data_IF_771404145853
#
_entry.id   IF_771404145853
#
_cell.length_a   1.000
_cell.length_b   1.000
_cell.length_c   1.000
_cell.angle_alpha   90.00
_cell.angle_beta   90.00
_cell.angle_gamma   90.00
#
_symmetry.space_group_name_H-M   'P 1'
#
loop_
_entity.id
_entity.type
_entity.pdbx_description
1 polymer ?
#
# COMPACT_ATOMS: atom_id res chain seq x y z
N UNK A 1 -0.41 13.88 32.63
CA UNK A 1 -0.86 13.33 31.21
C UNK A 1 -1.52 14.17 30.84
N UNK A 2 -1.55 15.14 30.29
CA UNK A 2 -2.84 16.49 29.98
C UNK A 2 -3.75 15.36 28.64
N UNK A 3 -4.87 15.46 28.65
CA UNK A 3 -6.61 14.93 27.56
C UNK A 3 -5.24 14.85 26.29
N UNK A 4 -4.89 15.98 26.06
CA UNK A 4 -4.67 16.36 24.54
C UNK A 4 -3.00 14.98 24.42
N UNK A 5 -2.22 14.60 25.10
CA UNK A 5 -1.45 13.32 24.92
C UNK A 5 -1.75 12.41 25.08
N UNK A 6 -2.99 12.19 25.06
CA UNK A 6 -3.85 10.84 25.18
C UNK A 6 -4.64 10.74 24.01
N UNK A 7 -4.65 12.04 22.92
CA UNK A 7 -5.40 11.80 21.64
C UNK A 7 -4.09 11.09 20.76
N UNK A 8 -4.57 10.05 20.29
CA UNK A 8 -3.74 9.75 18.81
C UNK A 8 -3.61 10.30 17.48
N UNK A 9 -4.77 11.43 17.66
CA UNK A 9 -4.28 11.92 16.35
C UNK A 9 -3.77 13.58 16.40
N UNK A 10 -3.62 13.82 17.90
CA UNK A 10 -2.38 14.77 18.28
C UNK A 10 -1.08 14.10 18.30
N UNK A 11 -0.93 12.69 18.47
CA UNK A 11 0.27 11.89 18.75
C UNK A 11 0.49 11.79 17.35
N UNK A 12 0.10 11.62 16.12
CA UNK A 12 0.20 11.53 15.04
C UNK A 12 0.77 12.79 14.50
N UNK A 13 -0.42 13.75 14.66
CA UNK A 13 0.54 15.54 14.16
C UNK A 13 2.05 15.35 15.04
N UNK A 14 2.03 15.33 16.30
CA UNK A 14 3.80 15.76 16.58
C UNK A 14 4.45 14.35 16.04
N UNK A 15 4.48 13.33 15.61
CA UNK A 15 5.18 12.12 14.98
C UNK A 15 5.45 12.68 14.25
N UNK A 16 6.80 12.77 14.00
CA UNK A 16 7.63 13.18 12.81
C UNK A 16 7.40 12.54 11.64
N UNK A 17 6.30 11.90 11.26
CA UNK A 17 5.97 11.30 10.21
C UNK A 17 6.24 11.92 8.83
N UNK A 18 6.66 11.22 7.80
CA UNK A 18 7.62 11.14 6.67
C UNK A 18 6.68 12.09 5.60
N UNK A 19 7.38 12.98 4.75
CA UNK A 19 6.68 13.53 3.70
C UNK A 19 7.10 12.56 2.67
N UNK A 20 6.34 12.73 1.66
CA UNK A 20 6.48 11.95 0.12
C UNK A 20 7.62 12.13 -0.10
N UNK A 21 8.35 11.21 -0.82
CA UNK A 21 9.50 10.89 -1.33
C UNK A 21 9.51 11.51 -2.48
N UNK A 22 10.31 12.87 -3.15
CA UNK A 22 10.23 13.78 -4.11
C UNK A 22 10.53 12.64 -5.39
N UNK A 23 11.35 11.83 -5.01
CA UNK A 23 11.58 10.56 -6.39
C UNK A 23 10.49 10.07 -7.06
N UNK A 24 9.13 9.70 -6.03
CA UNK A 24 8.39 9.01 -6.29
C UNK A 24 6.95 9.69 -6.97
N UNK A 25 7.30 10.95 -6.34
CA UNK A 25 6.58 12.21 -7.42
C UNK A 25 6.77 12.43 -9.13
N UNK A 26 7.96 12.27 -8.98
CA UNK A 26 8.36 12.72 -10.33
C UNK A 26 8.31 11.33 -11.00
N UNK A 27 8.57 9.83 -10.63
CA UNK A 27 8.22 8.85 -11.15
C UNK A 27 6.72 8.58 -11.75
N UNK A 28 5.93 9.04 -11.10
CA UNK A 28 4.26 8.88 -11.37
C UNK A 28 4.06 9.93 -12.20
N UNK A 29 4.35 11.08 -12.32
CA UNK A 29 4.40 12.09 -13.38
C UNK A 29 5.07 11.68 -14.65
N UNK A 30 6.42 10.81 -14.36
CA UNK A 30 7.29 10.47 -15.85
C UNK A 30 5.80 9.15 -16.33
N UNK A 31 5.62 8.46 -15.29
CA UNK A 31 4.56 6.73 -15.48
C UNK A 31 3.13 7.16 -16.39
N UNK A 32 2.82 8.58 -16.25
CA UNK A 32 1.42 9.38 -16.58
C UNK A 32 1.90 10.08 -18.25
N UNK A 33 3.28 10.21 -18.70
CA UNK A 33 3.44 11.56 -19.75
C UNK A 33 3.72 10.63 -20.64
N UNK A 34 3.43 10.91 -21.74
CA UNK A 34 3.38 10.13 -23.38
C UNK A 34 4.97 10.15 -23.75
N UNK A 35 5.55 9.39 -23.76
CA UNK A 35 6.78 9.47 -24.09
C UNK A 35 8.24 9.62 -23.52
N UNK A 36 7.54 9.70 -22.26
CA UNK A 36 9.06 8.95 -21.04
C UNK A 36 10.00 7.89 -21.91
N UNK A 37 10.58 8.14 -21.45
CA UNK A 37 11.37 6.72 -22.53
C UNK A 37 12.59 6.31 -20.90
N UNK A 38 13.20 5.05 -21.47
CA UNK A 38 14.72 5.07 -20.24
C UNK A 38 15.53 5.67 -20.27
N UNK A 39 16.08 7.21 -20.80
CA UNK A 39 16.65 8.35 -20.42
C UNK A 39 16.30 9.27 -19.28
N UNK A 40 14.62 9.59 -19.39
CA UNK A 40 13.97 10.03 -18.47
C UNK A 40 14.02 9.58 -17.41
N UNK A 41 14.13 8.18 -16.96
CA UNK A 41 14.25 7.46 -15.78
C UNK A 41 15.77 7.70 -15.35
N UNK A 42 16.71 6.96 -16.43
CA UNK A 42 17.62 6.93 -15.84
C UNK A 42 18.56 8.53 -15.18
N UNK A 43 17.96 9.81 -15.66
CA UNK A 43 18.10 10.91 -14.78
C UNK A 43 17.16 10.95 -13.55
N UNK A 44 16.07 10.71 -13.56
CA UNK A 44 15.66 10.36 -12.34
C UNK A 44 16.33 9.85 -11.02
N UNK A 45 16.35 8.50 -11.58
CA UNK A 45 17.57 7.67 -10.16
C UNK A 45 18.93 8.22 -10.34
N UNK A 46 19.38 8.97 -11.68
CA UNK A 46 20.97 9.23 -11.34
C UNK A 46 20.56 10.56 -9.86
N UNK A 47 19.78 11.55 -10.40
CA UNK A 47 19.28 12.82 -9.16
C UNK A 47 19.49 12.38 -7.75
N UNK A 48 19.30 10.58 -7.42
CA UNK A 48 19.25 10.16 -6.19
C UNK A 48 20.36 9.36 -5.73
N UNK A 49 21.34 9.38 -5.09
CA UNK A 49 22.66 8.90 -5.29
C UNK A 49 22.53 7.43 -4.29
N UNK A 50 21.24 7.26 -3.51
CA UNK A 50 20.96 6.15 -2.80
C UNK A 50 20.18 4.94 -3.67
N UNK A 51 19.34 6.07 -4.49
CA UNK A 51 18.60 4.91 -5.57
C UNK A 51 19.46 4.38 -6.48
N UNK A 52 20.78 5.30 -6.89
CA UNK A 52 21.76 4.85 -7.75
C UNK A 52 22.13 3.97 -7.54
N UNK A 53 22.75 3.97 -6.34
CA UNK A 53 23.54 2.84 -5.98
C UNK A 53 22.74 1.65 -5.47
N UNK A 54 21.64 1.57 -5.17
CA UNK A 54 20.72 0.53 -5.42
C UNK A 54 20.22 -0.24 -6.48
N UNK A 55 20.09 0.63 -7.38
CA UNK A 55 20.00 0.25 -8.83
C UNK A 55 21.04 -0.68 -9.15
N UNK A 56 22.51 -0.01 -9.10
CA UNK A 56 23.78 -0.57 -9.98
C UNK A 56 24.12 -2.07 -8.58
N UNK A 57 23.76 -2.32 -7.38
CA UNK A 57 23.38 -2.91 -6.73
C UNK A 57 22.88 -4.26 -6.70
N UNK A 58 21.72 -4.22 -7.61
CA UNK A 58 20.60 -4.91 -7.85
C UNK A 58 20.77 -5.79 -8.99
N UNK A 59 21.51 -4.62 -10.25
CA UNK A 59 22.17 -5.21 -11.63
C UNK A 59 23.35 -5.80 -11.49
N UNK A 60 23.76 -5.71 -10.44
CA UNK A 60 25.70 -6.19 -10.68
C UNK A 60 24.97 -7.95 -9.65
N UNK A 61 24.07 -7.95 -9.00
CA UNK A 61 23.74 -9.19 -8.55
C UNK A 61 24.07 -10.47 -9.07
N UNK A 62 24.35 -11.38 -8.35
CA UNK A 62 24.37 -12.80 -9.19
C UNK A 62 22.89 -13.17 -10.18
N UNK A 63 21.80 -13.03 -9.89
CA UNK A 63 20.37 -13.02 -10.64
C UNK A 63 20.66 -12.39 -11.65
N UNK A 64 21.45 -10.81 -12.20
CA UNK A 64 21.26 -10.22 -13.53
C UNK A 64 22.68 -10.06 -13.86
N UNK A 65 23.93 -10.46 -13.41
CA UNK A 65 25.15 -10.20 -13.73
C UNK A 65 25.99 -11.41 -13.31
N UNK A 66 26.54 -11.95 -14.38
CA UNK A 66 27.71 -13.33 -14.01
C UNK A 66 29.19 -12.71 -14.54
N UNK A 67 29.33 -11.57 -15.19
CA UNK A 67 30.34 -11.51 -16.13
C UNK A 67 31.38 -10.89 -15.36
N UNK A 68 31.26 -10.58 -13.98
CA UNK A 68 32.85 -9.97 -13.49
C UNK A 68 32.89 -8.41 -13.43
N UNK A 69 32.90 -7.84 -14.62
CA UNK A 69 32.76 -6.42 -14.43
C UNK A 69 31.48 -5.75 -14.20
N UNK A 70 31.95 -4.56 -13.54
CA UNK A 70 30.78 -3.65 -12.66
C UNK A 70 29.90 -2.66 -14.32
N UNK A 71 28.43 -2.90 -14.14
CA UNK A 71 27.57 -2.38 -15.16
C UNK A 71 27.68 -1.24 -15.18
N UNK A 72 27.85 -0.03 -15.91
CA UNK A 72 27.24 1.42 -15.62
C UNK A 72 25.94 1.65 -15.66
N UNK A 73 25.09 3.03 -15.47
CA UNK A 73 24.00 2.78 -15.14
C UNK A 73 22.44 2.88 -15.99
N UNK A 74 22.82 2.98 -17.40
CA UNK A 74 22.25 2.82 -18.32
C UNK A 74 22.28 1.49 -18.91
N UNK A 75 23.44 0.55 -18.67
CA UNK A 75 23.06 -0.52 -18.44
C UNK A 75 22.60 -1.37 -17.53
N UNK A 76 22.57 -1.18 -16.72
CA UNK A 76 21.88 -1.35 -15.20
C UNK A 76 20.45 -1.34 -15.56
N UNK A 77 20.24 0.27 -16.03
CA UNK A 77 18.55 0.06 -16.78
C UNK A 77 18.46 -0.95 -17.51
N UNK A 78 19.02 -1.02 -18.54
CA UNK A 78 18.78 -1.54 -19.93
C UNK A 78 18.58 -3.43 -19.31
N UNK A 79 19.12 -3.61 -18.45
CA UNK A 79 19.26 -5.18 -17.77
C UNK A 79 18.31 -5.24 -17.27
N UNK A 80 17.68 -4.01 -16.51
CA UNK A 80 16.65 -4.55 -15.26
C UNK A 80 15.26 -4.38 -16.21
N UNK A 81 15.24 -3.25 -16.98
CA UNK A 81 13.73 -2.97 -17.81
C UNK A 81 13.03 -2.23 -17.06
N UNK A 82 12.04 -1.17 -17.54
CA UNK A 82 11.35 -0.34 -17.40
C UNK A 82 10.64 -1.01 -15.81
N UNK A 83 10.22 -1.83 -15.76
CA UNK A 83 8.88 -2.33 -15.09
C UNK A 83 9.62 -2.60 -13.48
N UNK A 84 10.59 -2.94 -13.83
CA UNK A 84 11.47 -3.55 -12.28
C UNK A 84 12.22 -2.41 -11.38
N UNK A 85 12.49 -1.26 -12.72
CA UNK A 85 13.35 0.00 -12.42
C UNK A 85 11.94 0.59 -11.36
N UNK A 86 10.49 0.79 -12.02
CA UNK A 86 9.68 1.25 -11.48
C UNK A 86 9.38 0.53 -10.44
N UNK A 87 9.16 -0.74 -10.51
CA UNK A 87 9.13 -1.61 -8.42
C UNK A 87 10.03 -1.18 -7.76
N UNK A 88 11.22 -1.60 -8.19
CA UNK A 88 12.60 -0.87 -7.39
C UNK A 88 12.58 0.42 -6.52
N UNK A 89 12.08 1.29 -7.27
CA UNK A 89 12.16 2.97 -7.00
C UNK A 89 11.15 2.92 -6.04
N UNK A 90 9.79 2.47 -6.52
CA UNK A 90 8.92 3.18 -5.57
C UNK A 90 9.19 1.98 -4.14
N UNK A 91 9.25 0.73 -4.45
CA UNK A 91 9.29 0.01 -3.11
C UNK A 91 10.66 0.16 -2.31
N UNK A 92 11.87 0.63 -2.72
CA UNK A 92 12.84 0.98 -2.40
C UNK A 92 12.31 2.48 -1.45
N UNK A 93 11.66 3.54 -2.34
CA UNK A 93 11.34 4.61 -1.85
C UNK A 93 10.67 4.54 -0.53
N UNK A 94 9.42 4.08 -0.54
CA UNK A 94 8.87 3.77 0.65
C UNK A 94 9.19 3.02 2.13
N UNK A 95 10.23 1.87 1.64
CA UNK A 95 10.78 0.87 2.54
C UNK A 95 11.63 2.04 3.04
N UNK A 96 13.03 2.85 2.49
CA UNK A 96 13.86 3.75 3.29
C UNK A 96 12.74 4.69 4.21
N UNK A 97 12.18 5.49 3.85
CA UNK A 97 11.20 6.33 4.29
C UNK A 97 10.71 5.55 5.49
N UNK A 98 9.64 4.30 5.77
CA UNK A 98 9.11 4.03 7.34
C UNK A 98 9.86 2.74 7.56
N UNK A 99 11.21 2.48 7.01
CA UNK A 99 11.72 1.84 7.64
C UNK A 99 12.69 2.31 9.33
N UNK A 100 13.02 3.68 9.22
CA UNK A 100 13.38 4.62 9.60
C UNK A 100 12.80 5.01 11.31
N UNK A 101 11.09 4.13 11.02
CA UNK A 101 10.68 4.92 12.02
C UNK A 101 11.33 4.56 13.40
N UNK A 102 11.54 5.54 14.56
CA UNK A 102 11.46 4.98 15.98
C UNK A 102 10.36 4.31 16.99
N UNK A 103 10.65 3.12 17.35
CA UNK A 103 9.42 2.28 18.14
C UNK A 103 9.43 0.67 17.51
N UNK A 104 10.12 0.33 16.31
CA UNK A 104 10.47 -0.91 16.01
C UNK A 104 11.17 -1.92 16.94
N UNK A 105 11.46 -1.13 18.17
CA UNK A 105 12.18 -2.22 19.43
C UNK A 105 11.48 -3.81 19.36
N UNK A 106 11.96 -4.40 18.42
CA UNK A 106 11.48 -5.62 18.85
C UNK A 106 10.79 -6.11 17.85
N UNK A 107 9.49 -5.63 16.90
CA UNK A 107 9.11 -5.67 15.68
C UNK A 107 9.57 -6.72 14.37
N UNK A 108 9.15 -8.00 14.42
CA UNK A 108 9.00 -8.21 12.94
C UNK A 108 8.85 -7.99 12.05
N UNK A 109 9.33 -6.66 10.98
CA UNK A 109 8.87 -6.15 10.13
C UNK A 109 8.35 -6.84 8.61
N UNK A 110 9.17 -8.33 8.66
CA UNK A 110 9.14 -9.28 7.34
C UNK A 110 7.49 -9.52 6.98
N UNK A 111 6.89 -9.84 8.15
CA UNK A 111 5.31 -10.20 7.41
C UNK A 111 4.56 -9.23 6.98
N UNK A 112 5.13 -8.07 7.90
CA UNK A 112 4.36 -6.74 7.17
C UNK A 112 4.44 -6.21 5.62
N UNK A 113 6.06 -6.18 5.69
CA UNK A 113 6.51 -5.88 3.69
C UNK A 113 6.07 -7.05 3.51
N UNK A 114 6.20 -7.89 3.53
CA UNK A 114 5.63 -9.54 2.70
C UNK A 114 3.76 -9.20 1.99
N UNK A 115 3.25 -8.68 3.13
CA UNK A 115 1.70 -8.55 2.38
C UNK A 115 1.76 -7.24 2.09
N UNK A 116 2.17 -6.37 2.59
CA UNK A 116 2.22 -4.58 1.41
C UNK A 116 2.81 -5.05 -0.01
N UNK A 117 3.74 -6.00 0.10
CA UNK A 117 4.80 -5.94 -1.19
C UNK A 117 3.78 -6.80 -2.18
N UNK A 118 2.87 -8.16 -1.78
CA UNK A 118 1.95 -8.85 -2.34
C UNK A 118 0.74 -7.95 -2.38
N UNK A 119 0.13 -7.21 -1.66
CA UNK A 119 -0.81 -6.11 -2.69
C UNK A 119 -0.72 -5.25 -3.66
N UNK A 120 0.45 -4.57 -3.33
CA UNK A 120 1.39 -3.81 -4.41
C UNK A 120 1.49 -4.99 -5.35
N UNK A 121 1.85 -5.89 -5.68
CA UNK A 121 1.97 -6.55 -7.13
C UNK A 121 0.64 -6.52 -7.52
N UNK A 122 -0.61 -7.50 -6.57
CA UNK A 122 -1.44 -7.49 -6.83
C UNK A 122 -2.48 -6.74 -7.55
N UNK A 123 -2.57 -5.33 -7.19
CA UNK A 123 -3.19 -4.45 -7.19
C UNK A 123 -2.47 -3.85 -8.76
N UNK A 124 -1.49 -3.77 -8.97
CA UNK A 124 -0.69 -3.69 -10.49
C UNK A 124 -1.54 -4.65 -11.63
N UNK A 125 -1.13 -5.61 -11.32
CA UNK A 125 -2.11 -7.02 -11.93
C UNK A 125 -3.51 -6.67 -12.51
N UNK A 126 -4.31 -6.29 -11.20
CA UNK A 126 -5.70 -5.88 -11.56
C UNK A 126 -5.88 -4.85 -12.13
N UNK A 127 -5.24 -3.49 -11.72
CA UNK A 127 -4.91 -2.41 -12.96
C UNK A 127 -4.86 -2.45 -13.94
N UNK A 128 -3.85 -3.86 -14.85
CA UNK A 128 -3.77 -4.11 -15.88
C UNK A 128 -5.03 -4.80 -16.44
N UNK A 129 -5.38 -5.59 -15.60
CA UNK A 129 -6.82 -6.27 -15.93
C UNK A 129 -7.83 -5.39 -16.01
N UNK A 130 -8.06 -4.15 -15.46
CA UNK A 130 -9.20 -3.36 -15.11
C UNK A 130 -8.86 -2.02 -16.61
N UNK A 131 -7.87 -2.11 -17.41
CA UNK A 131 -7.39 -0.92 -18.31
C UNK A 131 -6.94 0.20 -17.58
N UNK A 132 -6.76 0.29 -16.59
CA UNK A 132 -6.63 1.04 -15.12
C UNK A 132 -5.39 1.83 -15.62
N UNK A 133 -5.01 3.11 -16.40
CA UNK A 133 -4.24 3.79 -16.65
C UNK A 133 -2.94 3.83 -16.09
N UNK A 134 -3.44 4.15 -14.22
CA UNK A 134 -2.28 4.61 -13.76
C UNK A 134 -2.07 3.14 -12.83
N UNK A 135 -1.23 2.15 -13.32
CA UNK A 135 -0.52 0.88 -12.81
C UNK A 135 0.24 1.21 -11.51
N UNK A 136 1.22 1.68 -11.77
CA UNK A 136 2.24 2.51 -10.80
C UNK A 136 1.74 3.35 -9.55
N UNK A 137 0.80 3.53 -10.05
CA UNK A 137 -0.34 4.82 -9.07
C UNK A 137 -1.04 3.47 -7.66
N UNK A 138 -1.71 2.06 -8.41
CA UNK A 138 -2.01 1.31 -8.19
C UNK A 138 -0.98 0.18 -7.20
N UNK A 139 -0.17 0.22 -8.25
CA UNK A 139 1.55 -0.44 -7.43
C UNK A 139 1.43 0.18 -6.03
N UNK A 140 1.82 1.55 -5.45
CA UNK A 140 2.00 2.24 -4.66
C UNK A 140 0.79 2.15 -3.34
N UNK A 141 0.07 2.23 -4.04
CA UNK A 141 -1.49 2.75 -3.20
C UNK A 141 -1.84 1.05 -2.73
N UNK A 142 -1.14 -0.25 -3.01
CA UNK A 142 -1.59 -1.30 -2.61
C UNK A 142 -0.08 -1.40 -1.60
N UNK A 143 1.08 -0.82 -1.82
CA UNK A 143 2.38 -0.55 -0.86
C UNK A 143 2.14 0.05 0.38
N UNK A 144 1.29 0.98 0.35
CA UNK A 144 0.79 1.99 1.29
C UNK A 144 -0.39 1.29 1.70
N UNK A 145 -1.22 0.41 1.33
CA UNK A 145 -2.55 0.30 2.37
C UNK A 145 -2.47 -0.04 3.65
N UNK A 146 -1.28 -0.51 3.71
CA UNK A 146 -1.42 -0.78 5.59
C UNK A 146 -0.96 0.26 6.46
N UNK A 147 -0.09 1.14 5.74
CA UNK A 147 1.29 2.38 6.08
C UNK A 147 0.51 2.75 7.31
N UNK A 148 -0.52 3.19 7.88
CA UNK A 148 -0.72 3.39 9.38
C UNK A 148 -1.00 2.85 10.12
N UNK A 149 -0.47 1.11 10.02
CA UNK A 149 0.00 0.48 10.96
C UNK A 149 1.37 1.51 11.33
N UNK A 150 2.19 1.35 10.46
CA UNK A 150 3.47 2.12 10.76
C UNK A 150 3.46 3.64 11.42
N UNK A 151 2.61 4.11 10.79
CA UNK A 151 2.50 5.53 11.90
C UNK A 151 2.04 5.21 12.69
N UNK A 152 0.83 4.53 13.03
CA UNK A 152 0.42 3.94 14.67
C UNK A 152 1.64 3.69 15.60
N UNK A 153 2.45 2.61 15.28
CA UNK A 153 3.60 1.99 15.70
C UNK A 153 4.34 3.01 16.10
N UNK A 154 4.84 3.87 14.94
CA UNK A 154 5.72 5.35 16.01
C UNK A 154 4.90 6.21 16.67
N UNK A 155 3.84 6.81 16.54
CA UNK A 155 3.19 7.91 17.54
C UNK A 155 3.04 7.06 18.90
N UNK A 156 3.05 5.48 18.76
CA UNK A 156 2.31 4.98 19.75
C UNK A 156 3.18 3.48 20.17
N UNK A 157 4.49 3.42 20.10
CA UNK A 157 4.96 2.43 20.38
C UNK A 157 4.43 1.23 21.10
N UNK A 158 4.73 1.73 22.68
CA UNK A 158 4.02 1.10 24.18
C UNK A 158 3.33 0.39 23.72
N UNK A 159 1.78 1.36 23.38
CA UNK A 159 0.60 0.69 23.11
C UNK A 159 0.15 -0.27 21.64
N UNK A 160 1.13 0.24 20.79
CA UNK A 160 0.54 -0.67 19.13
C UNK A 160 1.54 -2.12 19.22
N UNK A 161 2.88 -2.34 19.57
CA UNK A 161 3.54 -2.88 19.50
C UNK A 161 2.73 -4.06 19.48
N UNK A 162 1.68 -4.89 20.67
CA UNK A 162 1.07 -5.94 20.55
C UNK A 162 -0.20 -6.03 19.67
N UNK A 163 -0.29 -5.08 19.13
CA UNK A 163 -1.76 -4.81 18.09
C UNK A 163 -0.77 -5.41 16.76
N UNK A 164 0.42 -4.65 16.50
CA UNK A 164 1.20 -5.04 15.07
C UNK A 164 1.44 -6.21 14.88
N UNK A 165 1.06 -7.20 15.63
CA UNK A 165 1.56 -8.84 15.58
C UNK A 165 -0.23 -9.35 15.26
N UNK A 166 -1.22 -8.75 15.58
CA UNK A 166 -2.46 -9.31 14.73
C UNK A 166 -2.87 -8.94 13.16
N UNK A 167 -2.79 -10.57 12.49
CA UNK A 167 -3.11 -10.87 11.24
C UNK A 167 -4.35 -10.42 10.63
N UNK A 168 -5.44 -10.58 11.94
CA UNK A 168 -6.73 -10.63 11.78
C UNK A 168 -6.86 -8.94 11.19
N UNK A 169 -7.20 -8.94 10.32
CA UNK A 169 -7.74 -7.23 9.79
C UNK A 169 -8.80 -6.85 10.67
N UNK A 170 -9.99 -7.84 10.44
CA UNK A 170 -11.19 -7.43 11.32
C UNK A 170 -11.16 -7.28 12.56
N UNK A 171 -10.24 -8.27 13.63
CA UNK A 171 -10.15 -7.84 15.04
C UNK A 171 -9.03 -6.86 14.93
N UNK A 172 -8.23 -6.78 14.25
CA UNK A 172 -7.07 -5.40 14.19
C UNK A 172 -8.25 -4.09 13.99
N UNK A 173 -8.31 -4.01 13.20
CA UNK A 173 -9.30 -2.90 13.19
C UNK A 173 -10.42 -2.43 14.45
N UNK A 174 -10.85 -3.32 14.82
CA UNK A 174 -12.08 -3.35 15.98
C UNK A 174 -11.40 -3.29 17.33
N UNK A 175 -10.23 -3.91 17.32
CA UNK A 175 -8.85 -3.29 18.66
C UNK A 175 -8.55 -2.16 18.15
N UNK A 176 -7.98 -1.70 17.49
CA UNK A 176 -7.65 -0.04 16.84
C UNK A 176 -8.76 0.78 17.62
N UNK A 177 -10.13 0.63 17.16
CA UNK A 177 -10.73 1.40 17.02
C UNK A 177 -11.15 1.63 18.68
N UNK A 178 -11.31 0.29 19.17
CA UNK A 178 -11.52 0.73 20.79
C UNK A 178 -10.24 1.17 22.04
N UNK A 179 -9.08 1.47 20.81
CA UNK A 179 -7.67 1.35 22.15
C UNK A 179 -7.87 2.20 21.55
N UNK A 180 -7.73 2.68 20.35
CA UNK A 180 -6.92 4.43 19.65
C UNK A 180 -7.98 5.33 19.53
N UNK A 181 -9.31 4.87 19.21
CA UNK A 181 -10.46 5.50 18.53
C UNK A 181 -9.99 6.29 17.13
N UNK A 182 -8.92 5.04 16.70
CA UNK A 182 -8.21 5.51 15.36
C UNK A 182 -8.32 4.09 14.62
N UNK A 183 -8.40 3.87 13.59
CA UNK A 183 -7.89 2.71 12.58
C UNK A 183 -6.67 3.20 12.33
N UNK A 184 -6.07 1.68 11.30
CA UNK A 184 -5.03 1.90 10.58
C UNK A 184 -5.25 2.55 9.38
N UNK A 185 -6.61 2.39 8.78
CA UNK A 185 -6.94 2.74 7.68
C UNK A 185 -7.46 4.45 7.57
N UNK A 186 -7.86 4.89 8.81
CA UNK A 186 -8.14 6.35 9.04
C UNK A 186 -6.38 6.93 9.19
N UNK A 187 -5.45 6.26 10.21
CA UNK A 187 -4.05 6.78 10.07
C UNK A 187 -3.57 6.78 8.55
N UNK A 188 -3.21 5.57 8.17
CA UNK A 188 -2.83 5.44 6.77
C UNK A 188 -3.22 6.71 5.67
N UNK A 189 -4.45 6.83 5.58
CA UNK A 189 -5.60 8.26 4.79
C UNK A 189 -5.20 9.39 5.15
N UNK A 190 -4.73 9.67 6.56
CA UNK A 190 -4.54 11.16 7.00
C UNK A 190 -3.03 11.07 6.97
N UNK A 191 -2.44 10.10 6.85
CA UNK A 191 -0.74 10.58 6.33
C UNK A 191 -0.86 10.80 4.69
N UNK A 192 -1.60 9.93 4.25
CA UNK A 192 -1.65 10.18 2.54
C UNK A 192 -1.72 11.55 2.05
N UNK A 193 -3.26 11.52 2.40
CA UNK A 193 -4.07 13.11 2.54
C UNK A 193 -2.72 14.51 2.50
N UNK A 194 -1.52 14.33 3.62
CA UNK A 194 -1.08 15.45 3.94
C UNK A 194 0.09 15.45 2.73
N UNK A 195 0.35 14.46 1.82
CA UNK A 195 1.03 14.54 0.43
C UNK A 195 0.54 15.63 -0.08
N UNK A 196 -0.86 15.90 -0.50
CA UNK A 196 -1.57 17.02 -1.27
C UNK A 196 -1.57 15.87 -2.26
N UNK A 197 -1.87 14.82 -2.53
CA UNK A 197 -1.88 14.43 -3.92
C UNK A 197 -3.36 14.52 -4.70
N UNK A 198 -3.06 14.60 -5.84
CA UNK A 198 -4.58 14.71 -6.48
C UNK A 198 -4.76 13.63 -7.39
N UNK A 199 -5.26 12.67 -6.39
CA UNK A 199 -5.47 10.96 -6.10
C UNK A 199 -6.40 10.81 -5.22
N UNK A 200 -7.18 9.56 -5.68
CA UNK A 200 -8.26 8.73 -4.93
C UNK A 200 -7.28 7.48 -4.15
N UNK A 201 -5.94 8.00 -3.52
CA UNK A 201 -4.95 6.52 -3.04
C UNK A 201 -5.64 7.29 -1.20
N UNK A 202 -5.60 8.13 -0.68
CA UNK A 202 -5.87 8.38 0.60
C UNK A 202 -7.47 7.37 0.81
N UNK A 203 -8.33 7.68 -0.60
CA UNK A 203 -9.53 6.84 -0.45
C UNK A 203 -9.46 5.27 -0.32
N UNK A 204 -8.61 5.13 -1.08
CA UNK A 204 -8.02 3.31 -1.69
C UNK A 204 -7.61 3.00 -0.25
N UNK A 205 -6.53 3.99 0.74
CA UNK A 205 -6.03 3.56 1.89
C UNK A 205 -7.40 3.50 3.05
N UNK A 206 -8.27 4.45 2.71
CA UNK A 206 -9.46 4.38 3.90
C UNK A 206 -10.30 3.14 3.74
N UNK A 207 -10.52 2.99 2.50
CA UNK A 207 -11.73 2.35 2.26
C UNK A 207 -11.70 0.58 2.11
N UNK A 208 -9.91 -0.07 1.91
CA UNK A 208 -9.87 -1.33 1.98
C UNK A 208 -10.43 -2.22 2.65
N UNK A 209 -10.79 -2.14 3.33
CA UNK A 209 -11.26 -3.04 4.58
C UNK A 209 -13.16 -2.65 4.63
N UNK A 210 -13.53 -1.76 3.75
CA UNK A 210 -15.33 -1.64 3.20
C UNK A 210 -15.56 -3.13 3.21
N UNK A 211 -17.10 -3.39 3.36
CA UNK A 211 -17.45 -4.54 2.94
C UNK A 211 -17.61 -4.37 1.15
N UNK A 212 -17.51 -5.16 0.46
CA UNK A 212 -17.47 -4.92 -1.19
C UNK A 212 -18.50 -4.50 -1.62
N UNK A 213 -19.91 -4.48 -0.94
CA UNK A 213 -20.80 -4.22 -1.52
C UNK A 213 -20.98 -2.26 -0.98
N UNK A 214 -19.91 -2.16 -0.41
CA UNK A 214 -20.20 -0.25 0.04
C UNK A 214 -18.82 0.52 -0.91
N UNK A 215 -18.24 -0.19 -1.77
CA UNK A 215 -17.34 -0.14 -2.89
C UNK A 215 -17.46 -0.79 -3.91
N UNK A 216 -18.84 -1.03 -4.32
CA UNK A 216 -18.80 -1.46 -5.76
C UNK A 216 -19.09 -0.61 -6.82
N UNK A 217 -19.53 0.96 -6.29
CA UNK A 217 -19.46 2.20 -7.50
C UNK A 217 -18.73 3.18 -7.22
N UNK A 218 -17.70 2.42 -6.42
CA UNK A 218 -16.43 3.22 -5.82
C UNK A 218 -15.31 3.74 -7.05
N UNK A 219 -14.09 4.75 -7.02
CA UNK A 219 -13.39 4.78 -7.87
C UNK A 219 -12.84 3.37 -8.07
N UNK A 220 -12.20 3.47 -9.53
CA UNK A 220 -11.27 2.28 -9.83
C UNK A 220 -9.99 1.93 -8.75
N UNK A 221 -9.25 3.13 -8.57
CA UNK A 221 -8.20 2.68 -7.17
C UNK A 221 -8.73 1.65 -5.90
N UNK A 222 -9.88 2.42 -5.44
CA UNK A 222 -10.33 2.36 -4.44
C UNK A 222 -10.83 0.60 -4.31
N UNK A 223 -11.58 0.06 -5.65
CA UNK A 223 -11.63 -1.57 -5.81
C UNK A 223 -10.09 -2.54 -6.07
N UNK A 224 -9.53 -2.22 -6.48
CA UNK A 224 -8.13 -2.39 -7.15
C UNK A 224 -7.82 -3.10 -5.72
N UNK A 225 -7.44 -1.69 -4.53
CA UNK A 225 -7.05 -1.76 -3.16
C UNK A 225 -7.24 -3.03 -2.44
N UNK A 226 -8.64 -2.52 -2.74
CA UNK A 226 -9.69 -3.64 -1.52
C UNK A 226 -9.33 -4.88 -2.12
N UNK A 227 -9.66 -5.72 -3.50
CA UNK A 227 -9.62 -6.42 -3.99
C UNK A 227 -8.10 -7.19 -3.66
N UNK A 228 -7.16 -6.33 -4.27
CA UNK A 228 -5.69 -6.44 -4.16
C UNK A 228 -5.45 -7.13 -2.69
N UNK A 229 -6.21 -6.53 -1.33
CA UNK A 229 -5.72 -6.15 0.13
C UNK A 229 -7.17 -7.98 0.84
N UNK A 230 -7.35 -8.20 -0.30
CA UNK A 230 -8.15 -9.79 0.46
C UNK A 230 -7.43 -10.94 -0.84
N UNK A 231 -7.50 -10.48 -1.55
CA UNK A 231 -6.57 -11.44 -2.20
C UNK A 231 -4.71 -12.01 -1.75
N UNK A 232 -4.20 -10.76 -0.55
CA UNK A 232 -2.83 -10.58 -0.53
C UNK A 232 -3.08 -11.80 0.76
N UNK A 233 -4.27 -12.09 1.66
CA UNK A 233 -4.85 -12.83 2.83
C UNK A 233 -5.14 -14.32 2.13
N UNK A 234 -5.41 -14.29 0.83
CA UNK A 234 -6.10 -15.99 0.60
C UNK A 234 -5.02 -16.45 0.22
N UNK A 235 -4.88 -17.70 0.54
CA UNK A 235 -4.02 -19.43 0.20
C UNK A 235 -4.00 -18.99 -1.57
N UNK A 236 -3.22 -18.85 -2.16
CA UNK A 236 -2.95 -19.27 -3.62
C UNK A 236 -2.99 -20.53 -4.07
N UNK A 237 -3.48 -21.56 -3.16
CA UNK A 237 -3.65 -22.93 -3.06
C UNK A 237 -4.88 -23.39 -3.24
N UNK A 238 -5.63 -22.36 -2.94
CA UNK A 238 -7.42 -22.55 -2.19
C UNK A 238 -7.92 -21.95 -3.57
N UNK A 239 -8.88 -22.49 -4.43
CA UNK A 239 -9.88 -21.80 -5.33
C UNK A 239 -10.46 -20.39 -4.54
N UNK A 240 -10.75 -19.02 -5.97
CA UNK A 240 -11.39 -17.82 -5.05
C UNK A 240 -13.18 -18.31 -5.74
N UNK A 241 -13.80 -18.13 -4.83
CA UNK A 241 -15.33 -17.61 -5.43
C UNK A 241 -15.55 -17.07 -6.71
N UNK A 242 -16.43 -17.52 -7.39
CA UNK A 242 -17.00 -16.98 -8.72
C UNK A 242 -17.35 -15.49 -8.28
N UNK A 243 -17.91 -15.04 -7.41
CA UNK A 243 -18.05 -13.55 -7.04
C UNK A 243 -16.55 -12.69 -6.41
N UNK A 244 -15.64 -13.04 -6.28
CA UNK A 244 -14.44 -12.41 -5.76
C UNK A 244 -13.86 -11.85 -6.44
N UNK A 245 -14.18 -11.57 -8.06
CA UNK A 245 -13.57 -10.64 -9.21
C UNK A 245 -14.83 -10.24 -9.68
N UNK A 246 -15.78 -9.96 -8.76
CA UNK A 246 -17.33 -9.08 -9.46
C UNK A 246 -16.97 -7.66 -9.66
N UNK A 247 -16.53 -7.09 -8.27
CA UNK A 247 -15.59 -5.82 -8.01
C UNK A 247 -14.92 -5.08 -8.69
N UNK A 248 -13.67 -5.94 -9.54
CA UNK A 248 -13.10 -5.73 -10.70
C UNK A 248 -13.88 -6.17 -12.11
N UNK A 249 -14.51 -6.74 -12.32
CA UNK A 249 -14.90 -7.57 -13.12
C UNK A 249 -13.74 -8.47 -13.83
N UNK A 250 -12.79 -9.07 -13.22
CA UNK A 250 -12.18 -9.68 -13.37
C UNK A 250 -12.39 -11.31 -13.32
N UNK A 251 -12.48 -12.05 -14.34
CA UNK A 251 -12.60 -13.64 -14.33
C UNK A 251 -11.60 -14.15 -12.47
N UNK A 252 -12.97 -15.12 -12.39
CA UNK A 252 -11.46 -15.76 -10.80
C UNK A 252 -10.51 -16.77 -11.33
N UNK A 253 -10.49 -17.59 -12.42
CA UNK A 253 -9.52 -18.06 -12.84
C UNK A 253 -7.82 -16.74 -13.39
N UNK A 254 -8.49 -15.97 -13.48
CA UNK A 254 -7.52 -14.88 -13.95
C UNK A 254 -7.19 -14.42 -12.65
N UNK A 255 -7.73 -13.89 -11.70
CA UNK A 255 -7.47 -13.77 -10.29
C UNK A 255 -6.63 -14.77 -9.56
N UNK A 256 -6.90 -16.38 -9.48
CA UNK A 256 -5.78 -16.93 -8.95
C UNK A 256 -4.44 -17.38 -10.02
N UNK A 257 -4.49 -16.71 -10.99
CA UNK A 257 -3.24 -16.79 -12.23
C UNK A 257 -2.77 -15.35 -11.35
N UNK A 258 -2.90 -14.62 -11.38
CA UNK A 258 -2.86 -13.05 -10.37
C UNK A 258 -1.94 -13.71 -9.12
N UNK A 259 -2.69 -14.21 -8.02
CA UNK A 259 -2.12 -14.68 -7.03
C UNK A 259 -1.32 -15.49 -7.15
N UNK A 260 -1.18 -16.55 -7.82
CA UNK A 260 -0.19 -17.51 -7.80
C UNK A 260 1.14 -16.89 -8.78
N UNK A 261 1.42 -16.31 -9.47
CA UNK A 261 1.95 -15.07 -10.10
C UNK A 261 3.10 -14.18 -9.27
N UNK A 262 1.98 -13.66 -7.89
CA UNK A 262 2.71 -12.84 -7.06
C UNK A 262 3.56 -13.33 -6.44
N UNK A 263 3.85 -14.26 -5.84
CA UNK A 263 4.91 -15.19 -5.08
C UNK A 263 6.41 -14.46 -5.65
N UNK A 264 6.25 -14.83 -7.19
CA UNK A 264 7.70 -14.63 -7.61
C UNK A 264 8.31 -13.49 -7.75
N UNK A 265 7.54 -12.06 -7.84
CA UNK A 265 7.53 -10.61 -8.10
C UNK A 265 7.67 -10.02 -6.46
N UNK A 266 7.12 -10.66 -5.66
CA UNK A 266 7.51 -10.04 -3.99
C UNK A 266 8.40 -10.90 -3.55
N UNK A 267 8.85 -12.00 -3.81
CA UNK A 267 10.20 -12.74 -3.33
C UNK A 267 11.73 -11.57 -3.98
N UNK A 268 11.27 -11.32 -5.48
CA UNK A 268 12.24 -10.28 -6.31
C UNK A 268 12.48 -9.11 -5.37
N UNK A 269 10.93 -8.40 -5.26
CA UNK A 269 11.16 -6.91 -4.54
C UNK A 269 11.45 -7.14 -3.01
N UNK A 270 11.24 -7.84 -2.40
CA UNK A 270 12.03 -8.54 -1.03
C UNK A 270 13.53 -8.58 -0.83
N UNK A 271 13.96 -9.36 -1.84
CA UNK A 271 15.22 -9.65 -2.36
C UNK A 271 16.06 -8.06 -2.48
N UNK A 272 15.15 -7.44 -3.34
CA UNK A 272 15.93 -5.71 -3.34
C UNK A 272 15.76 -5.31 -2.14
N UNK A 273 14.93 -5.25 -1.77
CA UNK A 273 15.18 -4.42 0.03
C UNK A 273 15.83 -4.87 0.91
N UNK A 274 16.23 -6.20 0.63
CA UNK A 274 17.34 -6.70 1.43
C UNK A 274 16.32 -7.81 2.71
N UNK A 275 15.61 -7.67 2.32
CA UNK A 275 14.39 -8.73 3.41
C UNK A 275 14.32 -10.06 2.83
N UNK A 276 14.69 -10.83 4.01
CA UNK A 276 14.70 -12.12 3.95
C UNK A 276 13.95 -12.78 4.45
N UNK A 277 12.56 -13.38 3.29
CA UNK A 277 11.25 -13.92 3.41
C UNK A 277 11.21 -15.22 3.83
N UNK A 278 12.60 -16.11 3.89
CA UNK A 278 12.50 -17.31 4.12
C UNK A 278 12.06 -17.99 5.90
N UNK A 279 11.41 -18.98 5.60
CA UNK A 279 10.94 -19.20 7.00
C UNK A 279 9.40 -18.93 7.49
N UNK A 280 8.95 -17.61 7.09
CA UNK A 280 7.73 -17.04 7.08
C UNK A 280 6.98 -17.98 7.09
N UNK A 281 6.66 -18.68 6.39
CA UNK A 281 5.66 -19.76 5.97
C UNK A 281 5.43 -21.14 6.57
N UNK A 282 6.49 -21.27 7.52
CA UNK A 282 6.85 -23.05 7.76
C UNK A 282 6.78 -22.88 9.59
N UNK A 283 6.10 -22.00 9.92
CA UNK A 283 5.14 -22.38 11.54
C UNK A 283 3.70 -21.40 11.31
N UNK A 284 3.15 -22.04 12.38
CA UNK A 284 1.58 -21.13 12.65
C UNK A 284 2.14 -19.87 13.40
N UNK A 285 1.65 -18.97 12.92
CA UNK A 285 1.33 -17.66 13.17
C UNK A 285 1.58 -17.60 15.21
N UNK A 286 2.35 -17.24 15.70
CA UNK A 286 2.25 -17.17 17.20
C UNK A 286 1.25 -16.56 17.46
N UNK A 287 -0.21 -16.70 17.74
CA UNK A 287 -1.17 -16.17 18.13
C UNK A 287 -1.11 -15.58 19.63
N UNK A 288 -0.82 -14.04 19.41
CA UNK A 288 -0.42 -13.44 21.10
C UNK A 288 -1.81 -13.82 21.69
N UNK A 289 -2.18 -14.00 23.00
CA UNK A 289 -2.54 -13.89 23.84
C UNK A 289 -3.72 -12.67 23.54
N UNK A 290 -4.61 -12.69 22.74
CA UNK A 290 -5.47 -11.33 23.18
C UNK A 290 -6.07 -11.25 24.26
N UNK A 291 -5.87 -10.80 25.00
CA UNK A 291 -7.18 -10.57 26.30
C UNK A 291 -8.57 -10.01 25.96
N UNK A 292 -9.65 -10.78 26.60
CA UNK A 292 -10.62 -10.37 26.52
C UNK A 292 -11.31 -9.42 26.25
N UNK A 293 -11.71 -8.67 24.80
CA UNK A 293 -12.07 -7.42 25.02
C UNK A 293 -13.49 -7.09 25.73
N UNK A 294 -13.46 -5.60 26.32
CA UNK A 294 -14.35 -5.15 27.36
C UNK A 294 -15.89 -4.62 26.77
N UNK A 295 -17.02 -5.09 27.15
CA UNK A 295 -18.57 -4.88 26.44
C UNK A 295 -18.16 -3.45 25.80
N UNK A 296 -18.75 -3.39 24.73
CA UNK A 296 -18.65 -2.17 23.46
C UNK A 296 -19.81 -1.67 23.55
N UNK A 297 -20.28 -0.57 23.56
CA UNK A 297 -21.67 -0.10 24.02
C UNK A 297 -22.02 0.37 22.23
N UNK A 298 -23.72 -0.24 22.30
CA UNK A 298 -23.96 -0.33 20.51
C UNK A 298 -24.03 1.23 20.40
N UNK A 299 -24.30 2.07 20.42
CA UNK A 299 -24.58 3.77 20.36
C UNK A 299 -22.94 4.21 19.67
N UNK A 300 -22.20 4.05 19.71
CA UNK A 300 -20.58 4.78 19.59
C UNK A 300 -20.49 4.19 18.27
N UNK A 301 -20.87 2.51 18.05
CA UNK A 301 -20.75 2.05 16.59
C UNK A 301 -21.58 2.66 15.72
N UNK A 302 -23.05 2.96 15.99
CA UNK A 302 -23.85 3.28 15.16
C UNK A 302 -23.41 5.05 14.52
N UNK A 303 -22.98 5.57 15.27
CA UNK A 303 -22.01 7.07 15.20
C UNK A 303 -20.92 6.71 14.38
N UNK A 304 -19.74 6.07 14.34
CA UNK A 304 -19.08 5.99 13.75
C UNK A 304 -19.27 5.69 12.09
N UNK A 305 -20.10 4.53 12.52
CA UNK A 305 -21.03 4.14 10.61
C UNK A 305 -21.66 5.40 10.15
N UNK A 306 -22.44 6.21 10.80
CA UNK A 306 -23.07 6.74 10.70
C UNK A 306 -22.09 8.21 9.84
N UNK A 307 -20.93 8.73 10.39
CA UNK A 307 -19.65 9.03 9.66
C UNK A 307 -19.26 9.03 8.68
N UNK A 308 -18.47 7.97 8.54
CA UNK A 308 -18.26 7.03 7.48
C UNK A 308 -18.98 6.83 6.18
N UNK A 309 -20.42 6.77 6.67
CA UNK A 309 -21.84 6.72 5.53
C UNK A 309 -21.82 7.83 4.66
N UNK A 310 -21.41 9.23 5.80
CA UNK A 310 -21.82 10.78 4.98
C UNK A 310 -20.69 11.15 4.32
N UNK A 311 -19.49 10.52 4.74
CA UNK A 311 -18.14 11.08 4.03
C UNK A 311 -18.51 10.58 2.05
N UNK A 312 -18.40 9.17 2.12
CA UNK A 312 -18.98 8.32 0.69
C UNK A 312 -19.79 9.06 0.03
N UNK A 313 -20.70 9.79 0.85
CA UNK A 313 -21.90 10.13 -0.14
C UNK A 313 -21.29 11.44 -0.46
N UNK A 314 -20.51 12.44 0.18
CA UNK A 314 -20.33 13.39 -0.08
C UNK A 314 -18.97 12.92 -1.47
N UNK A 315 -18.18 11.97 -1.18
CA UNK A 315 -17.18 11.80 -2.34
C UNK A 315 -18.27 11.66 -3.90
N UNK A 316 -19.57 10.75 -3.65
CA UNK A 316 -20.14 10.37 -4.26
C UNK A 316 -20.80 11.87 -5.09
N UNK A 317 -21.15 12.88 -4.68
CA UNK A 317 -21.59 14.19 -4.91
C UNK A 317 -20.43 15.35 -5.65
N UNK A 318 -18.94 14.74 -5.05
CA UNK A 318 -17.81 15.79 -5.42
C UNK A 318 -17.64 14.66 -7.14
N UNK A 319 -17.84 13.25 -7.16
CA UNK A 319 -17.31 12.90 -8.40
C UNK A 319 -18.30 13.32 -9.34
N UNK A 320 -19.63 13.30 -9.02
CA UNK A 320 -20.63 13.78 -10.18
C UNK A 320 -20.80 15.36 -10.52
N UNK A 321 -20.14 16.24 -9.18
CA UNK A 321 -19.59 17.70 -9.64
C UNK A 321 -18.65 17.82 -10.78
N UNK A 322 -17.56 17.12 -11.04
CA UNK A 322 -16.55 16.95 -11.35
C UNK A 322 -16.69 16.12 -12.73
N UNK A 323 -17.61 15.24 -12.97
CA UNK A 323 -18.22 14.42 -14.42
C UNK A 323 -19.10 16.09 -15.34
N UNK A 324 -19.86 16.62 -14.31
CA UNK A 324 -20.27 17.85 -14.94
C UNK A 324 -20.19 19.11 -15.43
N UNK A 325 -18.84 19.56 -14.69
CA UNK A 325 -18.00 20.30 -15.41
C UNK A 325 -17.36 20.03 -16.36
N UNK A 326 -16.65 18.30 -16.90
CA UNK A 326 -15.91 17.56 -17.79
C UNK A 326 -16.95 17.80 -18.75
N UNK A 327 -18.40 17.70 -19.10
CA UNK A 327 -19.27 17.38 -19.70
C UNK A 327 -19.59 18.72 -20.39
N UNK A 328 -19.56 19.79 -19.67
CA UNK A 328 -19.79 21.43 -19.87
C UNK A 328 -18.42 21.78 -21.18
N UNK A 329 -17.61 21.37 -20.25
CA UNK A 329 -16.02 21.77 -21.45
C UNK A 329 -15.75 20.88 -22.78
N UNK A 330 -16.57 20.10 -23.45
CA UNK A 330 -16.74 19.82 -24.41
C UNK A 330 -18.33 19.99 -25.25
N UNK A 331 -18.59 20.79 -24.95
CA UNK A 331 -19.77 21.68 -25.28
C UNK A 331 -19.71 23.37 -26.33
N UNK A 332 -18.15 23.07 -26.65
CA UNK A 332 -17.63 24.84 -26.79
C UNK A 332 -16.56 24.17 -28.23
#
# INVERSE_FOLDING_TARGET
MNQSEKDIRNRLLVARLPAMPQILLKLLGLCQADGAGMAEMAKLVANDAGMTAKVLQVANSAAYHRGGQKVGLMQALGTLGSDMIKTLVISESVFQTFNGFPGSGGVDMRRFWKHALTAAVLARELARAMDYAQQEEAYLAGLLHDVGRLALLSAAPEEYTALFQIEDADTLCRVEQRSLQLSHAEAGAWLVERWQMDSFMADAILYHHEPGARVEGAHALIRIVHLAHQLSHHDPLMPLDDTAGALCQVASSQLQAMAQGAAGQVSKAAGFLGIDLSGLDDGPAAAAPVAPAPRVDASQQLLVEEMRNRALLSELAQTLARQKDDAQLLKV
#
